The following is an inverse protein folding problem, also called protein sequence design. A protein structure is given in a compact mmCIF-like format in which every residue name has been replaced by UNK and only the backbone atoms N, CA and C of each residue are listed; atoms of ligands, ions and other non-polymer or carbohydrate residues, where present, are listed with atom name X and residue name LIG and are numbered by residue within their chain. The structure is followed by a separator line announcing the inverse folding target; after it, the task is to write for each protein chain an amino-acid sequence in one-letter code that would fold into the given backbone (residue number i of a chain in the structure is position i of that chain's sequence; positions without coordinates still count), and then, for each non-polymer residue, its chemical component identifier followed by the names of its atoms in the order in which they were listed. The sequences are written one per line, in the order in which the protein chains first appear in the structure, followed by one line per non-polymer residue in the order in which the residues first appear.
data_IF_333765413020
#
_entry.id   IF_333765413020
#
_cell.length_a   1.000
_cell.length_b   1.000
_cell.length_c   1.000
_cell.angle_alpha   90.00
_cell.angle_beta   90.00
_cell.angle_gamma   90.00
#
_symmetry.space_group_name_H-M   'P 1'
#
loop_
_entity.id
_entity.type
_entity.pdbx_description
1 polymer ?
#
# COMPACT_ATOMS: atom_id res chain seq x y z
N UNK A 1 -6.50 -4.55 -6.79
CA UNK A 1 -6.66 -3.18 -5.78
C UNK A 1 -6.62 -3.84 -4.49
N UNK A 2 -5.35 -4.45 -3.92
CA UNK A 2 -4.89 -4.92 -3.14
C UNK A 2 -4.76 -4.26 -1.89
N UNK A 3 -4.97 -3.35 -1.83
CA UNK A 3 -5.22 -2.78 -0.14
C UNK A 3 -7.15 -2.33 -0.16
N UNK A 4 -6.71 -2.73 1.27
CA UNK A 4 -8.14 -1.83 2.07
C UNK A 4 -8.71 -0.97 1.39
N UNK A 5 -9.85 -0.45 0.57
CA UNK A 5 -10.21 0.90 0.86
C UNK A 5 -11.83 0.64 1.34
N UNK A 6 -11.90 1.78 2.49
CA UNK A 6 -13.18 2.18 2.63
C UNK A 6 -13.61 3.64 2.24
N UNK A 7 -14.65 4.00 2.34
CA UNK A 7 -15.27 5.46 1.54
C UNK A 7 -16.22 5.40 3.11
N UNK A 8 -16.29 6.33 3.68
CA UNK A 8 -16.72 6.87 5.08
C UNK A 8 -17.26 8.25 4.80
N UNK A 9 -18.96 8.27 5.12
CA UNK A 9 -19.82 9.29 5.40
C UNK A 9 -19.53 10.49 5.78
N UNK A 10 -20.51 11.63 6.21
CA UNK A 10 -20.20 12.93 6.98
C UNK A 10 -20.46 12.41 8.15
N UNK A 11 -21.17 11.60 8.55
CA UNK A 11 -21.15 10.96 10.03
C UNK A 11 -20.10 9.70 10.81
N UNK A 12 -19.26 9.72 9.68
CA UNK A 12 -18.27 8.86 9.77
C UNK A 12 -18.83 7.53 9.86
N UNK A 13 -19.94 7.02 9.13
CA UNK A 13 -20.36 5.91 8.56
C UNK A 13 -20.00 5.39 7.26
N UNK A 14 -19.57 3.94 6.83
CA UNK A 14 -18.79 3.24 6.52
C UNK A 14 -19.97 3.05 4.79
N UNK A 15 -19.96 4.11 4.23
CA UNK A 15 -20.62 4.01 2.83
C UNK A 15 -20.26 2.70 1.86
N UNK A 16 -19.04 2.60 1.67
CA UNK A 16 -18.07 1.37 0.42
C UNK A 16 -17.10 1.11 1.49
N UNK A 17 -16.82 -0.41 1.30
CA UNK A 17 -15.86 -1.23 1.36
C UNK A 17 -15.04 -1.86 0.18
N UNK A 18 -14.02 -1.83 0.01
CA UNK A 18 -13.28 -3.07 -1.21
C UNK A 18 -13.43 -4.49 -0.30
N UNK A 19 -13.25 -5.73 -1.07
CA UNK A 19 -13.34 -6.91 -0.97
C UNK A 19 -11.70 -7.17 0.50
N UNK A 20 -10.58 -6.12 0.18
CA UNK A 20 -9.42 -6.25 1.07
C UNK A 20 -9.63 -5.58 2.01
N UNK A 21 -10.65 -4.87 2.03
CA UNK A 21 -10.99 -4.11 3.51
C UNK A 21 -11.61 -4.83 3.95
N UNK A 22 -12.61 -5.63 3.66
CA UNK A 22 -13.55 -6.50 4.22
C UNK A 22 -12.78 -7.68 4.95
N UNK A 23 -11.76 -8.49 4.39
CA UNK A 23 -10.55 -9.49 5.09
C UNK A 23 -9.99 -8.75 5.83
N UNK A 24 -9.32 -7.70 5.80
CA UNK A 24 -8.89 -7.18 6.76
C UNK A 24 -9.75 -6.34 8.08
N UNK A 25 -10.85 -6.34 7.89
CA UNK A 25 -11.63 -6.30 9.01
C UNK A 25 -12.13 -7.61 9.59
N UNK A 26 -12.31 -8.57 8.80
CA UNK A 26 -12.57 -9.79 9.54
C UNK A 26 -11.58 -10.61 10.31
N UNK A 27 -12.20 -10.78 11.79
CA UNK A 27 -11.49 -11.45 12.44
C UNK A 27 -10.95 -10.55 13.84
N UNK A 28 -11.37 -9.23 14.00
CA UNK A 28 -11.32 -7.97 14.83
C UNK A 28 -9.88 -8.03 14.99
N UNK A 29 -8.56 -8.29 14.38
CA UNK A 29 -7.22 -8.09 14.31
C UNK A 29 -6.59 -6.80 14.34
N UNK A 30 -7.28 -6.09 15.52
CA UNK A 30 -7.00 -4.49 15.46
C UNK A 30 -8.06 -2.81 15.04
N UNK A 31 -8.75 -3.64 14.16
CA UNK A 31 -9.59 -2.82 13.39
C UNK A 31 -11.04 -3.53 13.13
N UNK A 32 -12.35 -3.33 13.32
CA UNK A 32 -13.70 -3.94 12.90
C UNK A 32 -14.60 -2.80 12.48
N UNK A 33 -16.35 -3.45 11.92
CA UNK A 33 -16.98 -2.08 11.60
C UNK A 33 -18.07 -2.00 13.34
N UNK A 34 -17.97 -1.35 13.98
CA UNK A 34 -19.13 -1.14 14.83
C UNK A 34 -20.41 -0.25 14.39
N UNK A 35 -21.91 -0.79 14.67
CA UNK A 35 -23.05 0.39 14.21
C UNK A 35 -22.70 0.88 13.10
N UNK A 36 -22.24 0.44 12.13
CA UNK A 36 -21.66 1.29 10.87
C UNK A 36 -20.81 2.00 10.35
N UNK A 37 -19.80 2.05 11.83
CA UNK A 37 -18.64 3.21 11.67
C UNK A 37 -17.81 2.03 11.47
N UNK A 38 -16.50 2.35 11.17
CA UNK A 38 -14.98 1.54 11.48
C UNK A 38 -14.53 2.47 12.69
N UNK A 39 -14.00 1.36 13.02
CA UNK A 39 -13.37 1.43 14.60
C UNK A 39 -12.03 0.67 14.78
N UNK A 40 -11.14 0.97 16.13
CA UNK A 40 -10.04 0.54 16.24
C UNK A 40 -10.26 -0.43 17.55
N UNK A 41 -9.51 -1.82 17.35
CA UNK A 41 -9.65 -2.39 19.07
C UNK A 41 -9.67 -1.63 20.21
N UNK A 42 -8.36 -1.28 19.98
CA UNK A 42 -7.16 -0.19 21.27
C UNK A 42 -8.11 1.11 21.33
N UNK A 43 -8.33 1.63 22.41
CA UNK A 43 -9.16 2.47 22.69
C UNK A 43 -8.04 3.99 22.51
N UNK A 44 -6.73 3.80 22.42
CA UNK A 44 -5.74 4.99 22.29
C UNK A 44 -5.73 5.30 20.38
N UNK A 45 -5.83 4.02 19.52
CA UNK A 45 -5.86 4.20 18.28
C UNK A 45 -6.87 4.61 18.10
N UNK A 46 -8.35 4.05 18.59
CA UNK A 46 -9.62 4.89 18.46
C UNK A 46 -10.16 5.93 18.02
N UNK A 47 -9.32 6.73 19.15
CA UNK A 47 -9.54 8.00 19.48
C UNK A 47 -8.48 8.98 18.30
N UNK A 48 -7.53 8.44 17.81
CA UNK A 48 -6.68 8.77 16.75
C UNK A 48 -7.41 8.39 15.61
N UNK A 49 -7.62 7.74 15.36
CA UNK A 49 -8.55 6.67 13.86
C UNK A 49 -10.11 8.13 14.06
N UNK A 50 -10.69 8.54 14.72
CA UNK A 50 -12.15 9.32 15.04
C UNK A 50 -11.61 10.64 15.29
N UNK A 51 -10.06 11.28 14.97
CA UNK A 51 -10.16 12.44 14.86
C UNK A 51 -9.16 12.66 13.86
N UNK A 52 -8.50 11.38 13.35
CA UNK A 52 -8.21 11.66 11.69
C UNK A 52 -9.28 11.74 11.01
N UNK A 53 -10.52 10.95 11.41
CA UNK A 53 -11.92 11.22 10.28
C UNK A 53 -12.47 12.54 10.49
N UNK A 54 -12.83 12.74 11.38
CA UNK A 54 -13.33 14.17 11.86
C UNK A 54 -12.24 14.49 11.16
N UNK A 55 -11.31 15.22 10.83
CA UNK A 55 -10.55 16.34 10.33
C UNK A 55 -10.37 16.13 9.08
N UNK A 56 -10.28 15.23 8.55
CA UNK A 56 -10.70 14.87 6.80
C UNK A 56 -11.98 14.89 6.34
N UNK A 57 -13.52 14.99 7.29
CA UNK A 57 -14.45 15.42 6.81
C UNK A 57 -14.74 16.62 7.40
N UNK A 58 -14.04 17.25 8.37
CA UNK A 58 -14.37 18.79 8.62
C UNK A 58 -13.45 19.97 8.53
N UNK A 59 -12.38 19.26 7.95
CA UNK A 59 -11.12 20.27 7.60
C UNK A 59 -11.58 21.42 7.24
N UNK A 60 -10.75 22.65 7.10
CA UNK A 60 -10.70 24.23 6.10
C UNK A 60 -9.83 23.97 5.55
N UNK A 61 -9.79 24.75 4.34
CA UNK A 61 -8.71 24.92 3.43
C UNK A 61 -7.77 25.63 3.01
N UNK A 62 -7.12 25.78 4.88
CA UNK A 62 -5.83 26.32 4.87
C UNK A 62 -4.83 25.82 5.22
N UNK A 63 -5.08 24.32 5.51
CA UNK A 63 -4.34 22.75 5.61
C UNK A 63 -3.77 21.95 4.52
N UNK A 64 -3.63 22.26 3.06
CA UNK A 64 -4.22 21.58 2.10
C UNK A 64 -3.11 20.09 1.86
N UNK A 65 -2.40 19.92 3.11
CA UNK A 65 -1.45 18.72 3.41
C UNK A 65 -2.13 17.53 4.27
N UNK A 66 -3.37 17.51 4.33
CA UNK A 66 -3.85 17.29 6.31
C UNK A 66 -4.44 15.48 5.62
N UNK A 67 -3.71 14.65 4.69
CA UNK A 67 -3.74 13.19 5.17
C UNK A 67 -3.02 12.86 6.40
N UNK A 68 -4.24 12.10 7.18
CA UNK A 68 -3.57 11.35 8.10
C UNK A 68 -2.96 9.48 8.06
N UNK A 69 -1.99 9.99 8.90
CA UNK A 69 -1.24 8.18 8.52
C UNK A 69 -0.82 7.78 9.92
N UNK A 70 -1.33 6.52 10.04
CA UNK A 70 -0.71 6.37 11.85
C UNK A 70 -0.66 4.21 11.63
N UNK A 71 -0.38 4.06 12.67
CA UNK A 71 -0.04 2.47 12.70
C UNK A 71 -1.29 1.71 13.65
N UNK A 72 -2.03 0.75 13.01
CA UNK A 72 -2.97 0.04 14.04
C UNK A 72 -2.50 -1.39 14.09
N UNK A 73 -2.04 -1.52 15.56
CA UNK A 73 -1.44 -2.83 16.16
C UNK A 73 -2.92 -3.74 16.17
N UNK A 74 -1.98 -5.08 15.61
CA UNK A 74 -2.71 -6.62 15.39
C UNK A 74 -2.32 -6.93 17.00
N UNK A 75 -3.95 -7.48 17.26
CA UNK A 75 -4.04 -8.59 18.44
C UNK A 75 -3.23 -9.89 18.16
N UNK A 76 -3.25 -10.23 17.24
CA UNK A 76 -2.64 -11.59 16.43
C UNK A 76 -0.71 -11.50 16.58
N UNK A 77 -0.24 -10.07 17.01
CA UNK A 77 1.17 -9.92 17.35
C UNK A 77 2.03 -9.99 15.73
N UNK A 78 1.44 -9.39 14.25
CA UNK A 78 1.59 -9.85 13.23
C UNK A 78 2.15 -8.34 13.11
N UNK A 79 2.72 -7.91 11.83
CA UNK A 79 3.00 -6.28 11.34
C UNK A 79 1.77 -5.83 10.88
N UNK A 80 2.02 -4.48 12.15
CA UNK A 80 0.26 -3.44 12.35
C UNK A 80 0.50 -2.57 10.76
N UNK A 81 -1.19 -2.60 10.76
CA UNK A 81 -1.64 -2.17 9.27
C UNK A 81 -1.13 -0.61 9.40
N UNK A 82 -1.47 0.07 8.25
CA UNK A 82 -0.88 1.41 7.99
C UNK A 82 -2.24 1.68 7.72
N UNK A 83 -3.11 2.77 8.22
CA UNK A 83 -3.97 3.54 7.64
C UNK A 83 -3.41 4.79 7.22
N UNK A 84 -4.12 5.46 6.26
CA UNK A 84 -4.29 6.75 5.50
C UNK A 84 -5.86 7.58 5.61
N UNK A 85 -5.48 8.27 5.71
CA UNK A 85 -7.05 8.96 6.16
C UNK A 85 -7.04 10.16 5.00
N UNK A 86 -7.74 10.39 3.94
CA UNK A 86 -7.73 11.12 2.65
C UNK A 86 -9.03 12.11 2.68
N UNK A 87 -8.89 13.15 2.68
CA UNK A 87 -10.97 14.12 2.37
C UNK A 87 -10.82 13.44 0.62
N UNK A 88 -12.08 12.87 0.02
CA UNK A 88 -12.14 12.60 -1.06
C UNK A 88 -12.86 13.55 -2.03
N UNK A 89 -13.78 14.15 -1.24
CA UNK A 89 -14.52 15.43 -1.77
C UNK A 89 -14.22 16.51 -0.98
N UNK A 90 -13.92 17.55 -1.18
CA UNK A 90 -13.84 19.21 -0.18
C UNK A 90 -15.41 19.87 -1.05
N UNK A 91 -16.28 19.56 -0.26
CA UNK A 91 -17.68 19.78 -0.72
C UNK A 91 -18.25 20.55 0.31
N UNK A 92 -18.80 22.09 -0.31
CA UNK A 92 -19.10 23.27 1.09
C UNK A 92 -20.46 23.08 1.87
N UNK A 93 -21.54 21.98 1.20
CA UNK A 93 -22.47 21.05 2.14
C UNK A 93 -21.82 20.42 2.96
N UNK A 94 -22.10 20.11 4.33
CA UNK A 94 -21.39 18.97 5.06
C UNK A 94 -21.71 17.63 5.02
N UNK A 95 -23.08 17.50 4.18
CA UNK A 95 -23.83 16.22 4.22
C UNK A 95 -22.97 15.77 2.77
N UNK A 96 -22.46 16.11 1.87
CA UNK A 96 -21.84 15.39 1.04
C UNK A 96 -20.07 15.54 0.99
N UNK A 97 -19.85 15.21 2.13
CA UNK A 97 -18.05 15.13 2.63
C UNK A 97 -18.34 13.74 2.62
N UNK A 98 -16.68 13.33 2.11
CA UNK A 98 -16.85 11.93 2.27
C UNK A 98 -15.13 11.86 2.54
N UNK A 99 -14.23 10.65 3.30
CA UNK A 99 -13.16 10.49 3.48
C UNK A 99 -12.97 9.16 2.69
N UNK A 100 -11.67 9.02 2.34
CA UNK A 100 -11.16 7.47 1.82
C UNK A 100 -10.51 6.78 3.22
N UNK A 101 -10.54 5.97 3.15
CA UNK A 101 -9.60 5.00 4.41
C UNK A 101 -8.92 4.36 3.42
N UNK A 102 -7.64 4.37 3.15
CA UNK A 102 -6.44 3.39 2.64
C UNK A 102 -5.68 2.51 3.81
N UNK A 103 -6.33 1.26 3.71
CA UNK A 103 -5.61 0.47 4.77
C UNK A 103 -4.83 -0.56 4.09
N UNK A 104 -3.24 -0.35 4.44
CA UNK A 104 -2.26 -1.12 3.50
C UNK A 104 -2.21 -2.58 5.06
N UNK A 105 -2.02 -3.83 4.45
CA UNK A 105 -1.10 -4.71 5.16
C UNK A 105 -0.12 -4.83 4.90
N UNK A 106 1.02 -4.64 5.82
CA UNK A 106 2.86 -4.74 5.28
C UNK A 106 2.46 -5.99 5.61
N UNK A 107 2.21 -7.20 5.81
CA UNK A 107 2.17 -8.55 5.69
C UNK A 107 1.70 -8.86 4.25
N UNK A 108 0.88 -7.86 3.74
CA UNK A 108 0.70 -8.54 2.22
C UNK A 108 0.77 -7.56 1.20
N UNK A 109 1.71 -7.10 1.33
CA UNK A 109 2.41 -5.67 0.54
C UNK A 109 2.39 -6.22 -0.40
N UNK A 110 1.76 -6.05 -1.85
CA UNK A 110 1.58 -6.68 -3.14
C UNK A 110 3.02 -5.99 -3.62
N UNK A 111 3.77 -6.89 -3.95
CA UNK A 111 5.18 -6.63 -5.05
C UNK A 111 4.12 -6.36 -6.63
N UNK A 112 4.86 -5.21 -6.79
CA UNK A 112 4.68 -5.15 -8.04
C UNK A 112 4.87 -5.82 -9.20
N UNK A 113 3.12 -6.29 -9.83
CA UNK A 113 3.57 -7.29 -10.37
C UNK A 113 4.66 -7.89 -11.51
N UNK A 114 4.72 -9.04 -11.74
CA UNK A 114 5.76 -9.12 -13.29
C UNK A 114 5.04 -9.00 -14.26
N UNK A 115 3.87 -8.78 -14.30
CA UNK A 115 2.60 -8.39 -15.49
C UNK A 115 2.85 -6.96 -15.87
N UNK A 116 2.93 -6.12 -14.38
CA UNK A 116 3.48 -4.76 -14.23
C UNK A 116 4.16 -3.65 -14.66
N UNK A 117 6.02 -4.58 -14.69
CA UNK A 117 7.04 -4.28 -15.30
C UNK A 117 7.12 -4.89 -16.62
N UNK A 118 6.30 -5.84 -17.20
CA UNK A 118 6.73 -5.99 -17.98
C UNK A 118 5.55 -4.69 -18.91
N UNK A 119 4.88 -4.60 -18.95
CA UNK A 119 3.98 -3.37 -19.26
C UNK A 119 4.54 -2.02 -18.88
N UNK A 120 5.25 -1.69 -18.13
CA UNK A 120 5.56 -0.56 -17.88
C UNK A 120 7.02 -0.21 -18.78
N UNK A 121 7.74 -1.02 -18.35
CA UNK A 121 9.42 -1.18 -19.01
C UNK A 121 9.86 -2.17 -20.15
N UNK A 122 8.51 -2.81 -20.81
CA UNK A 122 8.95 -4.03 -21.78
C UNK A 122 10.00 -4.67 -21.53
N UNK A 123 10.02 -5.22 -20.39
CA UNK A 123 10.97 -6.20 -19.52
C UNK A 123 10.14 -8.30 -20.18
N UNK A 124 10.89 -8.62 -20.36
CA UNK A 124 10.69 -10.10 -20.15
C UNK A 124 10.47 -10.82 -19.19
N UNK A 125 9.49 -11.87 -19.08
CA UNK A 125 9.05 -12.42 -17.81
C UNK A 125 10.44 -13.00 -17.02
N UNK A 126 11.49 -13.22 -17.74
CA UNK A 126 12.81 -13.68 -17.06
C UNK A 126 13.44 -12.12 -15.98
N UNK A 127 13.32 -11.26 -17.12
CA UNK A 127 14.15 -9.84 -16.42
C UNK A 127 12.69 -9.45 -15.41
N UNK A 128 11.71 -9.14 -15.47
CA UNK A 128 10.90 -9.02 -14.42
C UNK A 128 10.71 -9.80 -13.03
N UNK A 129 11.45 -11.37 -13.42
CA UNK A 129 11.45 -12.57 -12.28
C UNK A 129 12.95 -11.59 -11.08
N UNK A 130 13.69 -11.39 -12.40
CA UNK A 130 14.81 -10.98 -11.87
C UNK A 130 14.82 -9.36 -10.96
N UNK A 131 14.27 -8.82 -11.59
CA UNK A 131 14.37 -7.81 -10.99
C UNK A 131 13.33 -7.62 -9.44
N UNK A 132 12.24 -8.29 -9.30
CA UNK A 132 11.60 -8.61 -8.38
C UNK A 132 12.61 -9.26 -7.34
N UNK A 133 13.24 -10.29 -7.43
CA UNK A 133 14.14 -10.96 -6.39
C UNK A 133 14.95 -10.08 -5.96
N UNK A 134 15.45 -8.87 -7.17
CA UNK A 134 16.35 -7.92 -6.68
C UNK A 134 15.93 -7.12 -5.85
N UNK A 135 14.78 -6.54 -6.07
CA UNK A 135 13.80 -5.45 -4.83
C UNK A 135 13.66 -5.90 -3.47
N UNK A 136 13.62 -7.43 -3.55
CA UNK A 136 13.41 -8.20 -2.48
C UNK A 136 15.20 -8.36 -1.63
N UNK A 137 16.03 -7.82 -1.96
CA UNK A 137 17.34 -7.75 -1.50
C UNK A 137 17.71 -9.25 -1.66
N UNK A 138 17.61 -10.22 -2.91
CA UNK A 138 18.17 -11.08 -3.25
C UNK A 138 19.46 -10.69 -4.36
N UNK A 139 20.35 -11.37 -3.75
CA UNK A 139 21.53 -11.07 -4.31
C UNK A 139 22.07 -11.94 -5.21
N UNK A 140 22.86 -11.36 -6.52
CA UNK A 140 23.20 -12.21 -7.93
C UNK A 140 23.03 -13.49 -7.96
N UNK A 141 24.06 -13.92 -6.87
CA UNK A 141 24.51 -15.06 -6.52
C UNK A 141 23.10 -15.93 -6.03
N UNK A 142 22.81 -16.26 -5.04
CA UNK A 142 20.89 -16.74 -4.92
C UNK A 142 20.11 -17.01 -5.94
N UNK A 143 20.28 -15.75 -6.70
CA UNK A 143 19.47 -15.26 -7.54
C UNK A 143 19.62 -16.65 -9.17
N UNK A 144 21.04 -16.75 -9.17
CA UNK A 144 21.51 -17.76 -9.66
C UNK A 144 21.28 -19.01 -9.77
N UNK A 145 21.43 -18.93 -8.33
CA UNK A 145 21.49 -20.54 -7.48
C UNK A 145 19.54 -20.88 -7.67
N UNK A 146 18.92 -20.74 -7.45
CA UNK A 146 17.59 -20.58 -7.44
C UNK A 146 16.91 -20.67 -8.96
N UNK A 147 17.40 -20.46 -9.90
CA UNK A 147 17.00 -20.42 -11.39
C UNK A 147 18.10 -21.28 -11.58
N UNK A 148 19.16 -21.83 -11.25
CA UNK A 148 19.38 -22.97 -11.65
C UNK A 148 20.53 -22.09 -13.23
N UNK A 149 20.93 -21.03 -13.36
CA UNK A 149 21.53 -20.14 -14.35
C UNK A 149 22.77 -20.26 -13.54
N UNK A 150 23.72 -19.52 -14.57
CA UNK A 150 25.38 -18.88 -14.37
C UNK A 150 24.90 -17.53 -13.79
N UNK A 151 26.00 -17.00 -12.80
CA UNK A 151 25.88 -15.48 -12.06
C UNK A 151 26.45 -14.61 -13.74
N UNK A 152 26.74 -15.13 -14.21
CA UNK A 152 27.25 -14.34 -15.58
C UNK A 152 25.39 -14.07 -15.98
N UNK A 153 24.70 -15.29 -16.82
CA UNK A 153 23.63 -14.73 -17.23
C UNK A 153 22.35 -14.32 -16.17
N UNK A 154 22.88 -13.70 -15.20
CA UNK A 154 22.15 -13.24 -13.92
C UNK A 154 22.76 -11.50 -14.40
N UNK A 155 23.79 -11.38 -14.75
CA UNK A 155 24.28 -10.20 -14.82
C UNK A 155 24.08 -9.29 -15.73
N UNK A 156 23.99 -10.29 -16.97
CA UNK A 156 23.27 -10.01 -18.30
C UNK A 156 21.78 -10.00 -18.46
N UNK A 157 20.97 -10.15 -17.59
CA UNK A 157 19.70 -10.14 -17.58
C UNK A 157 19.87 -8.75 -16.83
N UNK A 158 19.73 -8.48 -15.63
CA UNK A 158 20.22 -7.39 -15.19
C UNK A 158 20.65 -6.13 -15.79
N UNK A 159 21.80 -6.06 -16.89
CA UNK A 159 22.41 -4.94 -17.28
C UNK A 159 21.10 -4.77 -18.90
N UNK A 160 20.56 -5.49 -18.91
CA UNK A 160 18.88 -5.30 -19.72
C UNK A 160 18.36 -5.13 -18.84
N UNK A 161 17.48 -5.21 -17.55
CA UNK A 161 17.10 -4.51 -16.96
C UNK A 161 17.05 -2.98 -16.49
N UNK A 162 18.57 -2.77 -16.23
CA UNK A 162 18.93 -1.34 -16.19
C UNK A 162 18.75 -0.54 -17.38
N UNK A 163 19.37 -1.24 -18.67
CA UNK A 163 19.08 -0.55 -19.79
C UNK A 163 17.92 0.39 -19.88
N UNK A 164 16.34 -0.48 -19.76
CA UNK A 164 15.39 -0.82 -20.15
C UNK A 164 14.30 -0.06 -19.18
N UNK A 165 14.69 0.41 -17.78
CA UNK A 165 14.39 0.66 -16.79
C UNK A 165 15.10 2.40 -16.24
N UNK A 166 16.39 2.75 -17.51
CA UNK A 166 17.24 4.02 -16.82
C UNK A 166 17.38 3.82 -15.51
N UNK A 167 17.88 2.82 -15.17
CA UNK A 167 18.71 2.70 -14.11
C UNK A 167 20.09 1.89 -14.54
N UNK A 168 21.19 3.07 -13.21
CA UNK A 168 22.59 2.30 -13.76
C UNK A 168 22.75 1.41 -12.31
N UNK A 169 21.99 1.28 -11.45
CA UNK A 169 23.10 0.39 -9.96
C UNK A 169 21.49 -0.43 -9.51
N UNK A 170 21.83 -1.01 -8.83
CA UNK A 170 20.90 -2.01 -8.00
C UNK A 170 19.73 -1.25 -7.34
N UNK A 171 20.52 -0.05 -6.67
CA UNK A 171 19.69 0.91 -5.38
C UNK A 171 18.78 1.58 -6.39
N UNK A 172 19.37 1.97 -7.49
CA UNK A 172 18.52 2.86 -8.80
C UNK A 172 16.95 2.03 -8.56
N UNK A 173 17.44 0.85 -9.49
CA UNK A 173 15.96 0.01 -9.10
C UNK A 173 14.99 -0.17 -8.40
N UNK A 174 15.63 -0.45 -7.55
CA UNK A 174 14.95 -0.84 -5.83
C UNK A 174 14.27 0.24 -5.72
N UNK A 175 14.77 1.41 -6.01
CA UNK A 175 13.85 3.34 -5.58
C UNK A 175 12.79 3.04 -6.61
N UNK A 176 13.25 2.79 -8.05
CA UNK A 176 12.25 3.01 -8.87
C UNK A 176 11.28 1.81 -8.53
N UNK A 177 11.34 0.77 -8.15
CA UNK A 177 10.24 -0.37 -8.37
C UNK A 177 9.85 -0.14 -7.10
N UNK A 178 10.39 1.08 -5.94
CA UNK A 178 9.23 0.95 -4.79
C UNK A 178 8.09 2.29 -4.80
N UNK A 179 8.43 3.25 -6.59
CA UNK A 179 7.39 4.22 -6.55
C UNK A 179 6.10 3.61 -7.27
N UNK A 180 6.17 2.09 -7.35
CA UNK A 180 5.18 1.54 -8.25
C UNK A 180 4.27 1.10 -7.32
N UNK A 181 4.76 0.78 -5.93
CA UNK A 181 3.66 0.70 -5.28
C UNK A 181 2.50 1.90 -4.77
N UNK A 182 1.32 1.27 -4.86
CA UNK A 182 0.01 2.17 -5.10
C UNK A 182 -0.29 3.24 -4.02
N UNK A 183 0.76 3.61 -2.72
CA UNK A 183 0.50 4.21 -1.79
C UNK A 183 1.49 4.96 -1.72
N UNK A 184 2.54 5.61 -2.26
CA UNK A 184 3.21 6.49 -2.28
C UNK A 184 3.14 8.10 -2.72
#
# INVERSE_FOLDING_TARGET
MDHGIVVVGPNAQVLNLNAEAEKALRGDDGLRITSGRLTAVNATTNRTLNRALHSALTGTSDNIRGGYSFTVQRPSDTRPFVLHILPLHRHEEPDRRRALVVLVDPAHEPEPSTALLQRLYHLTRTEADIALRVAHGAEPKHIAEDLSISITTVRTHLHRVFDKTDTHRQVELVRLLLTLHPVA
#
